data_IF_280165550153
#
_entry.id   IF_280165550153
#
_cell.length_a   1.000
_cell.length_b   1.000
_cell.length_c   1.000
_cell.angle_alpha   90.00
_cell.angle_beta   90.00
_cell.angle_gamma   90.00
#
_symmetry.space_group_name_H-M   'P 1'
#
loop_
_entity.id
_entity.type
_entity.pdbx_description
1 polymer ?
#
# COMPACT_ATOMS: atom_id res chain seq x y z
N UNK A 1 14.15 3.83 22.98
CA UNK A 1 15.65 3.72 22.75
C UNK A 1 16.54 4.58 23.26
N UNK A 2 17.51 4.85 23.91
CA UNK A 2 18.03 6.13 24.40
C UNK A 2 18.61 6.26 23.26
N UNK A 3 18.81 7.75 22.49
CA UNK A 3 19.60 8.30 21.63
C UNK A 3 20.93 8.47 21.83
N UNK A 4 21.73 7.45 20.96
CA UNK A 4 23.30 8.19 21.39
C UNK A 4 23.58 8.89 19.79
N UNK A 5 24.05 10.02 19.62
CA UNK A 5 24.38 10.74 18.62
C UNK A 5 26.04 10.52 18.58
N UNK A 6 26.51 10.24 17.36
CA UNK A 6 27.98 10.13 16.81
C UNK A 6 28.54 11.40 16.90
N UNK A 7 29.68 12.30 17.27
CA UNK A 7 30.51 13.61 17.38
C UNK A 7 29.97 14.07 15.94
N UNK A 8 29.81 13.55 14.86
CA UNK A 8 29.11 14.29 13.71
C UNK A 8 28.03 14.81 13.50
N UNK A 9 26.67 14.03 14.18
CA UNK A 9 25.58 14.46 14.42
C UNK A 9 25.77 15.24 15.40
N UNK A 10 26.02 15.56 16.65
CA UNK A 10 25.80 16.54 17.65
C UNK A 10 26.40 17.74 17.34
N UNK A 11 27.65 17.70 16.06
CA UNK A 11 28.15 18.89 15.17
C UNK A 11 26.88 19.41 14.60
N UNK A 12 26.43 18.63 14.11
CA UNK A 12 25.49 18.71 12.61
C UNK A 12 24.30 19.33 13.69
N UNK A 13 23.57 19.38 14.85
CA UNK A 13 22.64 19.51 15.27
C UNK A 13 23.02 21.14 15.57
N UNK A 14 24.29 21.12 16.55
CA UNK A 14 24.51 22.35 16.88
C UNK A 14 24.39 23.47 15.90
N UNK A 15 25.40 23.00 14.68
CA UNK A 15 25.02 23.97 13.52
C UNK A 15 23.91 24.48 13.01
N UNK A 16 23.08 23.34 13.31
CA UNK A 16 21.77 23.64 12.53
C UNK A 16 20.58 24.94 12.70
N UNK A 17 20.29 25.71 11.77
CA UNK A 17 19.54 26.62 12.34
C UNK A 17 18.50 26.62 11.90
N UNK A 18 17.69 25.59 11.22
CA UNK A 18 16.70 25.05 10.52
C UNK A 18 16.05 24.19 11.38
N UNK A 19 14.59 24.24 11.41
CA UNK A 19 13.99 22.87 12.33
C UNK A 19 13.80 21.82 10.95
N UNK A 20 14.45 20.32 11.01
CA UNK A 20 13.90 19.36 9.66
C UNK A 20 12.93 19.23 9.79
N UNK A 21 11.88 19.64 10.58
CA UNK A 21 10.09 18.69 10.71
C UNK A 21 9.31 20.25 9.31
N UNK A 22 9.43 21.09 9.78
CA UNK A 22 8.41 22.52 9.78
C UNK A 22 9.39 22.99 7.98
N UNK A 23 10.57 22.85 8.34
CA UNK A 23 11.54 23.41 7.41
C UNK A 23 11.38 25.27 7.93
N UNK A 24 11.41 25.44 8.64
CA UNK A 24 11.52 27.20 8.93
C UNK A 24 12.34 27.20 10.10
N UNK A 25 13.24 28.38 9.60
CA UNK A 25 14.31 28.92 10.17
C UNK A 25 14.14 29.36 11.50
N UNK A 26 15.03 29.12 12.32
CA UNK A 26 15.35 29.81 14.09
C UNK A 26 14.77 29.26 14.91
N UNK A 27 16.04 29.25 16.04
CA UNK A 27 15.37 28.63 17.27
C UNK A 27 15.36 29.50 18.28
N UNK A 28 14.60 29.69 19.17
CA UNK A 28 14.63 30.38 20.12
C UNK A 28 14.10 29.83 21.68
N UNK A 29 14.72 30.54 22.82
CA UNK A 29 14.40 29.48 23.87
C UNK A 29 12.81 30.19 24.44
N UNK A 30 12.04 30.43 23.54
CA UNK A 30 10.32 30.39 24.08
C UNK A 30 9.77 30.05 23.61
N UNK A 31 9.46 30.51 22.03
CA UNK A 31 8.92 29.69 21.27
C UNK A 31 9.17 28.90 20.41
N UNK A 32 10.09 28.67 20.05
CA UNK A 32 10.74 27.81 19.03
C UNK A 32 11.88 26.56 19.32
N UNK A 33 11.91 26.56 20.92
CA UNK A 33 13.25 25.69 21.75
C UNK A 33 13.67 24.29 20.62
N UNK A 34 14.80 24.63 20.20
CA UNK A 34 15.64 23.55 19.92
C UNK A 34 15.43 22.24 20.36
N UNK A 35 15.21 21.11 19.85
CA UNK A 35 15.25 19.18 20.66
C UNK A 35 15.89 18.94 19.26
N UNK A 36 16.52 17.67 19.97
CA UNK A 36 16.96 16.63 19.15
C UNK A 36 15.95 16.03 19.20
N UNK A 37 15.71 15.47 17.71
CA UNK A 37 14.20 14.78 17.36
C UNK A 37 15.48 12.83 17.09
N UNK A 38 14.57 12.22 16.96
CA UNK A 38 14.65 10.65 16.57
C UNK A 38 13.92 9.45 16.57
N UNK A 39 14.49 8.64 15.66
CA UNK A 39 13.25 7.28 15.61
C UNK A 39 13.22 6.76 17.22
N UNK A 40 12.05 6.58 17.87
CA UNK A 40 11.80 5.90 18.97
C UNK A 40 11.79 4.16 18.36
N UNK A 41 12.16 4.13 17.15
CA UNK A 41 12.13 2.65 17.15
C UNK A 41 14.01 2.17 16.89
N UNK A 42 14.37 3.23 16.52
CA UNK A 42 15.86 2.94 15.84
C UNK A 42 16.75 3.17 16.62
N UNK A 43 16.14 4.32 17.69
CA UNK A 43 17.29 5.23 18.27
C UNK A 43 17.74 5.95 17.38
N UNK A 44 18.21 6.45 16.20
CA UNK A 44 18.69 6.97 15.11
C UNK A 44 18.02 8.90 15.62
N UNK A 45 19.40 9.12 15.70
CA UNK A 45 19.03 10.85 15.45
C UNK A 45 18.24 11.03 13.83
N UNK A 46 17.61 12.04 13.97
CA UNK A 46 16.75 12.36 12.85
C UNK A 46 17.93 13.78 12.12
N UNK A 47 17.49 15.20 13.26
CA UNK A 47 17.41 16.12 12.89
C UNK A 47 17.51 16.65 14.26
N UNK A 48 17.70 18.53 14.50
CA UNK A 48 16.82 19.75 15.13
C UNK A 48 15.71 19.93 14.76
N UNK A 49 14.70 19.85 15.77
CA UNK A 49 13.70 20.33 15.52
C UNK A 49 13.03 21.93 16.62
N UNK A 50 11.91 22.16 15.88
CA UNK A 50 11.26 22.74 17.35
C UNK A 50 10.91 21.96 18.22
N UNK A 51 10.67 22.30 19.84
CA UNK A 51 10.02 21.24 20.97
C UNK A 51 8.46 20.87 19.89
N UNK A 52 7.74 22.00 20.05
CA UNK A 52 6.79 21.78 19.44
C UNK A 52 6.00 21.11 17.98
N UNK A 53 7.02 20.98 17.07
CA UNK A 53 7.06 20.38 16.18
C UNK A 53 7.80 18.62 16.50
N UNK A 54 8.66 18.50 17.23
CA UNK A 54 8.75 17.48 17.63
C UNK A 54 7.83 16.59 18.54
N UNK A 55 7.20 17.53 19.58
CA UNK A 55 5.85 16.99 20.02
C UNK A 55 4.42 16.56 19.16
N UNK A 56 4.48 17.12 18.02
CA UNK A 56 3.48 17.07 17.41
C UNK A 56 3.91 16.26 16.10
N UNK A 57 4.91 16.00 16.20
CA UNK A 57 5.68 14.35 14.98
C UNK A 57 5.17 13.57 15.69
N UNK A 58 4.04 12.42 15.63
CA UNK A 58 3.83 11.37 16.41
C UNK A 58 4.18 9.85 15.21
N UNK A 59 4.64 8.86 15.36
CA UNK A 59 4.76 8.07 14.82
C UNK A 59 3.47 7.08 14.28
N UNK A 60 2.73 6.76 13.35
CA UNK A 60 1.37 6.15 12.83
C UNK A 60 1.75 5.18 13.49
N UNK A 61 1.10 4.58 14.33
CA UNK A 61 0.52 3.12 14.90
C UNK A 61 -0.78 2.16 14.41
N UNK A 62 -0.44 2.28 12.80
CA UNK A 62 -1.22 1.87 12.01
C UNK A 62 -0.77 1.48 11.11
N UNK A 63 -1.16 0.35 10.58
CA UNK A 63 -0.21 -0.35 9.32
C UNK A 63 -1.11 -0.69 8.17
N UNK A 64 -0.87 0.19 6.90
CA UNK A 64 -1.85 0.44 6.00
C UNK A 64 -1.37 -1.22 4.98
N UNK A 65 -2.64 -2.10 4.95
CA UNK A 65 -2.62 -3.03 4.47
C UNK A 65 -3.56 -2.13 2.89
N UNK A 66 -3.13 -2.74 1.94
CA UNK A 66 -3.48 -1.96 0.40
C UNK A 66 -3.84 -2.86 -0.05
N UNK A 67 -4.95 -2.87 -0.53
CA UNK A 67 -6.19 -3.55 -1.59
C UNK A 67 -6.49 -3.08 -2.90
N UNK A 68 -6.61 -2.92 -4.20
CA UNK A 68 -7.33 -2.66 -5.47
C UNK A 68 -8.83 -2.89 -5.76
N UNK A 69 -9.33 -1.69 -5.32
CA UNK A 69 -11.11 -1.45 -5.84
C UNK A 69 -11.62 -2.14 -4.53
N UNK A 70 -10.94 -2.71 -3.50
CA UNK A 70 -11.85 -3.42 -2.69
C UNK A 70 -13.16 -3.16 -1.87
N UNK A 71 -12.86 -1.51 -2.38
CA UNK A 71 -14.58 -0.72 -1.53
C UNK A 71 -15.72 -1.43 -2.51
N UNK A 72 -15.59 -2.11 -3.62
CA UNK A 72 -16.77 -2.39 -4.26
C UNK A 72 -16.90 -4.01 -4.54
N UNK A 73 -15.56 -4.85 -3.89
CA UNK A 73 -15.82 -6.40 -3.82
C UNK A 73 -15.44 -6.80 -2.77
N UNK A 74 -14.08 -7.10 -2.33
CA UNK A 74 -13.82 -8.04 -1.49
C UNK A 74 -13.94 -7.63 -0.16
N UNK A 75 -14.49 -6.16 0.35
CA UNK A 75 -14.83 -6.06 1.69
C UNK A 75 -16.21 -6.36 2.64
N UNK A 76 -16.68 -7.15 1.40
CA UNK A 76 -18.21 -7.72 2.04
C UNK A 76 -18.53 -9.28 2.11
N UNK A 77 -17.22 -10.08 1.77
CA UNK A 77 -17.01 -11.32 2.13
C UNK A 77 -16.86 -11.44 3.82
N UNK A 78 -15.49 -10.42 4.03
CA UNK A 78 -14.87 -10.65 5.42
C UNK A 78 -15.42 -9.87 6.63
N UNK A 79 -15.44 -8.83 6.47
CA UNK A 79 -16.15 -7.68 7.56
C UNK A 79 -16.45 -7.75 8.10
N UNK A 80 -17.79 -9.04 8.29
CA UNK A 80 -18.67 -9.34 9.29
C UNK A 80 -17.88 -10.21 10.45
N UNK A 81 -17.40 -10.93 9.64
CA UNK A 81 -16.40 -12.54 10.33
C UNK A 81 -14.93 -11.73 10.94
N UNK A 82 -14.64 -10.86 10.26
CA UNK A 82 -13.51 -9.54 11.19
C UNK A 82 -14.45 -9.65 12.26
N UNK A 83 -15.41 -8.38 12.51
CA UNK A 83 -16.20 -7.97 13.64
C UNK A 83 -16.53 -9.04 14.49
N UNK A 84 -17.19 -10.06 13.98
CA UNK A 84 -17.26 -11.23 15.00
C UNK A 84 -15.66 -11.88 15.78
N UNK A 85 -14.87 -11.84 15.04
CA UNK A 85 -13.94 -12.38 15.65
C UNK A 85 -12.35 -11.60 16.89
N UNK A 86 -12.78 -10.25 15.85
CA UNK A 86 -11.57 -9.66 16.58
C UNK A 86 -12.46 -7.74 17.12
N UNK A 87 -13.88 -7.92 17.60
CA UNK A 87 -14.61 -7.19 18.48
C UNK A 87 -14.61 -6.23 17.52
N UNK A 88 -14.16 -4.44 17.94
CA UNK A 88 -14.26 -3.54 17.20
C UNK A 88 -13.84 -2.86 15.77
N UNK A 89 -14.74 -3.63 15.13
CA UNK A 89 -14.11 -2.77 13.89
C UNK A 89 -14.49 -1.27 13.28
N UNK A 90 -13.18 -0.12 13.48
CA UNK A 90 -13.43 1.22 12.89
C UNK A 90 -13.78 1.16 11.42
N UNK A 91 -14.98 1.85 11.31
CA UNK A 91 -15.55 2.20 9.63
C UNK A 91 -15.46 3.25 9.39
N UNK A 92 -15.42 3.65 8.20
CA UNK A 92 -15.40 4.82 7.17
C UNK A 92 -16.26 4.71 5.98
N UNK A 93 -17.60 4.73 6.33
CA UNK A 93 -18.97 4.57 5.21
C UNK A 93 -18.92 5.18 4.10
N UNK A 94 -19.08 5.38 3.66
CA UNK A 94 -18.98 5.95 1.92
C UNK A 94 -20.78 5.67 2.05
N UNK A 95 -21.24 4.55 1.97
CA UNK A 95 -22.90 4.45 1.90
C UNK A 95 -22.82 2.84 2.84
N UNK A 96 -23.97 2.16 3.17
CA UNK A 96 -24.41 0.88 3.84
C UNK A 96 -24.00 -0.16 2.98
N UNK A 97 -23.12 -0.08 1.82
CA UNK A 97 -22.58 -1.06 0.83
C UNK A 97 -21.11 -0.77 0.68
N UNK A 98 -20.62 0.56 0.85
CA UNK A 98 -19.54 0.71 0.46
C UNK A 98 -18.03 1.45 1.23
N UNK A 99 -17.58 1.17 2.03
CA UNK A 99 -16.64 1.42 2.84
C UNK A 99 -15.36 2.17 2.55
N UNK A 100 -15.44 3.60 2.66
CA UNK A 100 -13.58 3.88 2.63
C UNK A 100 -12.63 3.29 3.37
N UNK A 101 -12.74 2.58 3.99
CA UNK A 101 -11.94 2.47 5.20
C UNK A 101 -12.46 1.53 6.16
N UNK A 102 -11.48 0.22 6.08
CA UNK A 102 -11.73 -0.17 7.78
C UNK A 102 -10.45 -0.11 8.44
N UNK A 103 -11.14 -0.26 9.81
CA UNK A 103 -9.69 -1.22 10.60
C UNK A 103 -10.20 -2.40 11.51
N UNK A 104 -9.09 -2.58 11.94
CA UNK A 104 -8.78 -3.77 13.00
C UNK A 104 -7.49 -3.72 14.04
N UNK A 105 -8.22 -3.87 15.46
CA UNK A 105 -7.05 -4.02 16.13
C UNK A 105 -6.72 -5.08 16.02
N UNK A 106 -4.86 -5.19 16.55
CA UNK A 106 -4.02 -6.77 16.27
C UNK A 106 -3.99 -7.67 17.38
N UNK A 107 -4.95 -6.70 18.02
CA UNK A 107 -4.64 -7.45 19.45
C UNK A 107 -3.44 -7.27 20.20
N UNK A 108 -1.86 -7.05 20.06
CA UNK A 108 -1.15 -6.14 20.48
C UNK A 108 -0.64 -4.90 20.81
N UNK A 109 -1.17 -4.57 21.98
CA UNK A 109 -0.81 -3.45 22.95
C UNK A 109 0.47 -3.09 22.63
N UNK A 110 0.41 -1.76 22.63
CA UNK A 110 1.82 -0.82 23.06
C UNK A 110 2.32 0.42 23.95
N UNK A 111 0.53 0.08 24.42
CA UNK A 111 0.89 1.33 25.77
C UNK A 111 0.05 0.79 26.92
N UNK A 112 0.33 0.72 28.17
CA UNK A 112 -0.63 -0.04 29.33
C UNK A 112 -0.89 0.73 30.21
N UNK A 113 -2.03 0.60 30.61
CA UNK A 113 -2.22 1.44 32.00
C UNK A 113 -2.45 0.21 32.95
N UNK A 114 -1.72 0.00 33.73
CA UNK A 114 -1.41 -1.08 34.81
C UNK A 114 -1.46 -2.42 33.75
N UNK A 115 -1.67 -3.42 33.87
CA UNK A 115 -1.86 -4.99 33.08
C UNK A 115 -2.64 -4.65 31.93
N UNK A 116 -3.59 -3.52 31.66
CA UNK A 116 -4.21 -3.82 30.47
C UNK A 116 -3.79 -2.37 29.11
N UNK A 117 -3.93 -3.26 28.04
CA UNK A 117 -3.03 -2.59 26.85
C UNK A 117 -4.50 -1.21 27.01
N UNK A 118 -3.89 0.30 26.63
CA UNK A 118 -4.95 1.05 26.87
C UNK A 118 -4.72 1.38 24.99
N UNK A 119 -3.68 1.27 24.58
CA UNK A 119 -3.48 1.40 22.96
C UNK A 119 -3.54 0.27 22.23
N UNK A 120 -3.43 -0.01 20.87
CA UNK A 120 -3.68 -1.36 20.41
C UNK A 120 -2.69 -0.39 19.04
N UNK A 121 -1.55 -1.74 17.95
CA UNK A 121 -1.82 -1.49 16.77
C UNK A 121 -3.12 -1.61 15.93
N UNK A 122 -3.40 -1.18 14.99
CA UNK A 122 -4.00 -1.27 13.97
C UNK A 122 -4.21 -1.22 12.72
N UNK A 123 -4.37 -2.47 12.03
CA UNK A 123 -4.39 -2.63 10.61
C UNK A 123 -5.58 -2.07 9.90
N UNK A 124 -5.04 -1.17 8.96
CA UNK A 124 -6.41 -0.34 7.93
C UNK A 124 -5.94 -0.55 7.09
N UNK A 125 -7.25 -1.09 6.33
CA UNK A 125 -7.19 -1.33 5.13
C UNK A 125 -7.55 -0.22 3.93
N UNK A 126 -6.43 0.01 3.04
CA UNK A 126 -6.83 1.08 2.05
C UNK A 126 -6.91 0.76 1.02
N UNK A 127 -7.46 1.57 -0.09
CA UNK A 127 -8.60 1.11 -1.51
C UNK A 127 -7.70 1.85 -2.30
N UNK A 128 -6.42 1.33 -2.66
CA UNK A 128 -5.29 1.50 -4.16
C UNK A 128 -6.27 2.80 -4.91
N UNK A 129 -7.50 2.30 -5.54
CA UNK A 129 -8.34 2.41 -6.36
C UNK A 129 -8.69 4.13 -5.84
N UNK A 130 -8.57 4.45 -4.96
CA UNK A 130 -9.37 5.83 -4.39
C UNK A 130 -7.96 6.83 -4.57
N UNK A 131 -7.08 6.37 -5.10
CA UNK A 131 -5.83 7.19 -5.71
C UNK A 131 -5.25 6.85 -6.93
N UNK A 132 -5.42 5.85 -7.53
CA UNK A 132 -5.09 5.48 -8.47
C UNK A 132 -6.33 4.62 -9.27
N UNK A 133 -7.85 5.20 -9.69
CA UNK A 133 -8.76 4.78 -10.56
C UNK A 133 -8.42 4.11 -11.59
N UNK A 134 -7.64 2.86 -12.36
CA UNK A 134 -7.44 2.04 -13.28
C UNK A 134 -7.27 1.07 -13.06
N UNK A 135 -7.38 -0.12 -14.03
CA UNK A 135 -7.20 -1.34 -13.72
C UNK A 135 -5.01 -1.66 -13.33
N UNK A 136 -5.21 -2.73 -12.53
CA UNK A 136 -3.54 -2.59 -12.10
C UNK A 136 -2.92 -2.90 -13.67
N UNK A 137 -3.26 -3.81 -14.82
CA UNK A 137 -2.90 -4.00 -15.99
C UNK A 137 -2.20 -2.52 -16.50
N UNK A 138 -3.18 -1.57 -16.22
CA UNK A 138 -3.16 -0.57 -17.11
C UNK A 138 -1.83 0.38 -16.13
N UNK A 139 -2.47 0.30 -14.78
CA UNK A 139 -1.60 1.16 -14.09
C UNK A 139 0.60 0.26 -14.51
N UNK A 140 0.59 -0.98 -14.47
CA UNK A 140 1.49 -1.83 -14.24
C UNK A 140 2.15 -1.17 -15.97
N UNK A 141 1.42 -0.82 -17.34
CA UNK A 141 1.54 -0.69 -18.35
C UNK A 141 2.61 0.63 -18.11
N UNK A 142 2.65 1.83 -17.06
CA UNK A 142 3.05 3.18 -16.79
C UNK A 142 4.69 2.55 -16.22
N UNK A 143 4.62 1.39 -15.56
CA UNK A 143 5.99 1.30 -14.60
C UNK A 143 7.27 1.08 -15.53
N UNK A 144 8.52 1.48 -15.49
CA UNK A 144 9.67 1.02 -16.20
C UNK A 144 10.33 -0.47 -15.65
N UNK A 145 11.11 -1.59 -16.26
CA UNK A 145 11.44 -2.08 -15.53
C UNK A 145 12.83 -2.16 -13.93
N UNK A 146 13.06 -0.86 -13.65
CA UNK A 146 13.64 -0.23 -12.45
C UNK A 146 12.36 -0.29 -11.59
N UNK A 147 11.23 0.16 -12.11
CA UNK A 147 10.14 0.50 -10.96
C UNK A 147 9.47 -1.17 -10.06
N UNK A 148 9.93 -2.49 -10.70
CA UNK A 148 9.24 -3.68 -10.22
C UNK A 148 10.14 -4.19 -9.05
N UNK A 149 10.64 -3.77 -7.66
CA UNK A 149 11.69 -3.66 -6.70
C UNK A 149 11.30 -5.03 -6.42
N UNK A 150 9.54 -5.07 -5.61
CA UNK A 150 9.13 -6.24 -4.71
C UNK A 150 8.89 -6.95 -6.10
N UNK A 151 8.54 -7.42 -7.31
CA UNK A 151 8.79 -8.27 -8.10
C UNK A 151 9.90 -9.05 -8.54
N UNK A 152 11.24 -7.80 -8.61
CA UNK A 152 12.52 -8.28 -8.67
C UNK A 152 13.36 -9.60 -7.14
N UNK A 153 12.76 -8.70 -6.54
CA UNK A 153 13.00 -9.23 -5.30
C UNK A 153 12.48 -10.73 -4.91
N UNK A 154 11.03 -10.80 -5.34
CA UNK A 154 10.30 -11.54 -5.13
C UNK A 154 11.18 -12.68 -5.79
N UNK A 155 11.49 -13.00 -7.13
CA UNK A 155 12.56 -13.58 -8.04
C UNK A 155 13.96 -14.04 -7.82
N UNK A 156 14.84 -12.89 -7.28
CA UNK A 156 15.39 -13.34 -6.27
C UNK A 156 15.63 -13.84 -5.17
N UNK A 157 14.54 -13.83 -4.12
CA UNK A 157 14.60 -14.43 -3.35
C UNK A 157 14.32 -15.97 -3.48
N UNK A 158 13.41 -16.35 -4.54
CA UNK A 158 12.80 -17.26 -5.28
C UNK A 158 12.35 -18.63 -3.81
N UNK A 159 11.91 -18.28 -2.96
CA UNK A 159 11.72 -19.14 -1.48
C UNK A 159 10.38 -19.78 -2.26
N UNK A 160 9.29 -18.91 -2.16
CA UNK A 160 7.70 -19.55 -2.15
C UNK A 160 7.41 -19.67 -4.11
N UNK A 161 8.64 -18.66 -4.80
CA UNK A 161 8.65 -19.16 -6.40
C UNK A 161 8.58 -20.15 -6.91
N UNK A 162 10.00 -21.15 -6.25
CA UNK A 162 11.06 -22.06 -6.48
C UNK A 162 9.62 -23.40 -6.27
N UNK A 163 8.72 -23.03 -5.16
CA UNK A 163 7.91 -24.28 -4.85
C UNK A 163 6.64 -24.64 -6.37
N UNK A 164 6.20 -23.52 -6.73
CA UNK A 164 5.44 -23.13 -7.81
C UNK A 164 5.51 -23.36 -9.24
N UNK A 165 6.95 -22.39 -9.50
CA UNK A 165 7.20 -23.09 -10.97
C UNK A 165 8.59 -23.43 -11.21
N UNK A 166 9.14 -24.42 -12.12
CA UNK A 166 10.28 -24.98 -12.78
C UNK A 166 11.15 -23.82 -13.04
N UNK A 167 12.12 -23.60 -12.07
CA UNK A 167 12.89 -22.46 -12.78
C UNK A 167 14.47 -23.20 -13.22
N UNK A 168 15.05 -22.56 -14.33
CA UNK A 168 15.77 -22.34 -15.40
C UNK A 168 16.89 -21.95 -15.07
N UNK A 169 18.28 -22.01 -15.19
CA UNK A 169 19.59 -20.93 -15.32
C UNK A 169 19.51 -19.51 -16.02
N UNK A 170 19.19 -18.36 -15.52
CA UNK A 170 19.05 -17.48 -16.26
C UNK A 170 17.92 -16.73 -17.06
N UNK A 171 16.55 -17.66 -16.21
CA UNK A 171 15.16 -17.56 -16.18
C UNK A 171 14.84 -16.01 -16.01
N UNK A 172 15.17 -15.49 -15.28
CA UNK A 172 14.86 -14.13 -14.01
C UNK A 172 14.25 -13.45 -15.56
N UNK A 173 14.23 -13.38 -16.39
CA UNK A 173 13.73 -12.19 -16.94
C UNK A 173 12.80 -12.65 -17.84
N UNK A 174 12.49 -13.83 -18.33
CA UNK A 174 11.60 -14.49 -18.53
C UNK A 174 9.99 -14.56 -17.65
N UNK A 175 10.74 -14.83 -16.20
CA UNK A 175 9.78 -14.59 -15.15
C UNK A 175 9.09 -13.41 -14.82
N UNK A 176 10.29 -12.57 -15.01
CA UNK A 176 9.95 -10.73 -14.68
C UNK A 176 8.59 -10.76 -16.08
N UNK A 177 9.17 -11.19 -16.66
CA UNK A 177 8.15 -10.64 -17.93
C UNK A 177 6.38 -11.56 -17.96
N UNK A 178 6.29 -12.70 -17.26
CA UNK A 178 5.41 -12.83 -16.72
C UNK A 178 4.41 -12.60 -15.61
N UNK A 179 5.13 -12.35 -14.45
CA UNK A 179 5.07 -11.44 -12.98
C UNK A 179 4.97 -9.60 -13.53
N UNK A 180 5.06 -9.13 -14.31
CA UNK A 180 4.93 -7.75 -14.37
C UNK A 180 3.64 -7.77 -15.52
N UNK A 181 2.78 -8.63 -16.37
CA UNK A 181 2.34 -9.00 -17.64
C UNK A 181 0.69 -9.04 -17.12
N UNK A 182 -0.19 -9.04 -17.84
CA UNK A 182 -1.36 -9.09 -17.50
C UNK A 182 -1.62 -10.31 -17.30
N UNK A 183 -2.48 -11.18 -16.12
CA UNK A 183 -2.77 -11.78 -15.52
C UNK A 183 -3.92 -13.04 -16.45
N UNK A 184 -3.55 -13.74 -16.55
CA UNK A 184 -4.80 -14.53 -17.85
C UNK A 184 -5.58 -15.24 -16.45
N UNK A 185 -6.95 -15.11 -16.38
CA UNK A 185 -7.36 -16.09 -15.07
C UNK A 185 -8.87 -16.68 -15.90
N UNK A 186 -9.25 -17.86 -15.55
CA UNK A 186 -10.34 -18.83 -16.35
C UNK A 186 -11.87 -18.26 -15.32
N UNK A 187 -12.42 -17.40 -14.85
CA UNK A 187 -13.34 -16.59 -13.66
C UNK A 187 -14.48 -17.89 -13.73
N UNK A 188 -14.91 -17.81 -14.91
CA UNK A 188 -16.55 -18.76 -15.25
C UNK A 188 -16.03 -19.88 -15.16
N UNK A 189 -15.14 -20.86 -15.52
CA UNK A 189 -14.60 -22.13 -15.60
C UNK A 189 -14.47 -22.49 -13.96
N UNK A 190 -13.65 -21.91 -12.93
CA UNK A 190 -13.40 -22.58 -11.74
C UNK A 190 -14.73 -22.12 -10.76
N UNK A 191 -15.44 -22.67 -11.02
CA UNK A 191 -16.50 -22.68 -10.33
C UNK A 191 -16.95 -23.49 -8.78
N UNK A 192 -16.10 -24.22 -8.35
CA UNK A 192 -15.88 -24.96 -7.36
C UNK A 192 -14.64 -25.11 -7.26
N UNK A 193 -14.14 -25.37 -5.87
CA UNK A 193 -12.62 -25.83 -5.08
C UNK A 193 -12.54 -26.99 -5.53
N UNK A 194 -12.34 -27.77 -5.92
CA UNK A 194 -12.60 -29.30 -6.64
C UNK A 194 -11.77 -28.66 -8.13
N UNK A 195 -12.18 -27.55 -8.36
CA UNK A 195 -11.27 -27.61 -9.66
C UNK A 195 -10.13 -27.15 -10.24
N UNK A 196 -9.55 -26.35 -8.68
CA UNK A 196 -8.10 -26.51 -8.63
C UNK A 196 -7.50 -27.53 -8.70
N UNK A 197 -7.73 -28.62 -8.09
CA UNK A 197 -6.95 -30.28 -8.50
C UNK A 197 -7.21 -30.07 -10.04
N UNK A 198 -7.69 -29.63 -10.71
CA UNK A 198 -7.89 -29.71 -12.78
C UNK A 198 -6.43 -29.61 -13.26
N UNK A 199 -5.99 -31.01 -13.85
CA UNK A 199 -4.69 -31.08 -14.13
C UNK A 199 -4.04 -30.54 -15.45
N UNK A 200 -5.37 -30.84 -16.46
CA UNK A 200 -5.16 -30.82 -17.79
C UNK A 200 -4.88 -29.10 -18.30
N UNK A 201 -4.46 -28.97 -19.42
CA UNK A 201 -4.10 -27.46 -20.15
C UNK A 201 -5.70 -27.02 -20.47
N UNK A 202 -6.29 -25.79 -19.84
CA UNK A 202 -7.88 -25.33 -20.70
C UNK A 202 -7.78 -24.48 -22.12
N UNK A 203 -8.82 -24.99 -23.00
CA UNK A 203 -9.17 -24.69 -23.76
C UNK A 203 -9.38 -22.88 -24.15
N UNK A 204 -9.16 -22.49 -24.88
CA UNK A 204 -9.14 -20.73 -25.33
C UNK A 204 -10.75 -20.73 -25.09
N UNK A 205 -11.81 -21.78 -24.66
CA UNK A 205 -13.33 -21.34 -24.89
C UNK A 205 -13.30 -21.57 -22.84
N UNK A 206 -12.44 -22.30 -22.37
CA UNK A 206 -12.42 -21.95 -20.84
C UNK A 206 -12.29 -20.61 -20.52
N UNK A 207 -11.72 -19.76 -21.03
CA UNK A 207 -11.96 -18.45 -20.93
C UNK A 207 -12.62 -17.43 -21.36
N UNK A 208 -13.72 -17.76 -21.34
CA UNK A 208 -15.26 -16.79 -21.87
C UNK A 208 -15.57 -16.05 -20.75
N UNK A 209 -15.46 -15.13 -20.96
CA UNK A 209 -16.33 -14.26 -20.04
C UNK A 209 -17.46 -13.48 -20.22
N UNK A 210 -18.11 -14.17 -19.14
CA UNK A 210 -20.09 -13.30 -19.25
C UNK A 210 -20.38 -11.90 -19.31
N UNK A 211 -18.61 -10.76 -18.18
CA UNK A 211 -18.93 -9.66 -18.66
C UNK A 211 -18.79 -9.15 -19.85
N UNK A 212 -17.87 -9.63 -20.65
CA UNK A 212 -17.41 -8.80 -22.18
C UNK A 212 -17.85 -9.87 -23.23
N UNK A 213 -19.01 -10.95 -23.20
CA UNK A 213 -19.21 -11.82 -23.96
C UNK A 213 -18.37 -12.43 -25.09
N UNK A 214 -17.01 -12.57 -24.50
CA UNK A 214 -16.08 -13.13 -25.05
C UNK A 214 -15.19 -13.81 -24.67
N UNK A 215 -14.35 -14.80 -25.73
CA UNK A 215 -13.20 -15.55 -25.13
C UNK A 215 -11.91 -14.55 -25.47
N UNK A 216 -10.79 -15.03 -24.70
CA UNK A 216 -9.56 -14.29 -24.73
C UNK A 216 -9.02 -14.41 -26.25
N UNK A 217 -8.15 -13.19 -26.09
CA UNK A 217 -7.28 -13.66 -27.61
C UNK A 217 -6.38 -15.05 -27.69
N UNK A 218 -6.35 -15.34 -29.20
CA UNK A 218 -4.91 -15.82 -28.85
C UNK A 218 -3.93 -16.03 -28.73
N UNK A 219 -3.78 -14.59 -28.92
CA UNK A 219 -2.40 -14.04 -27.80
C UNK A 219 -2.12 -13.81 -26.55
N UNK A 220 -3.03 -13.90 -25.90
CA UNK A 220 -3.20 -14.31 -24.08
C UNK A 220 -3.20 -15.64 -24.03
N UNK A 221 -3.88 -16.41 -25.00
CA UNK A 221 -3.92 -17.79 -24.76
C UNK A 221 -2.52 -18.34 -24.95
N UNK A 222 -1.88 -17.96 -26.19
CA UNK A 222 -0.61 -18.50 -25.92
C UNK A 222 0.40 -17.77 -24.66
N UNK A 223 0.10 -16.83 -24.26
CA UNK A 223 0.45 -16.20 -23.09
C UNK A 223 0.48 -17.26 -21.90
N UNK A 224 -1.05 -17.66 -21.53
CA UNK A 224 -1.53 -18.66 -20.23
C UNK A 224 -0.67 -20.06 -20.55
N UNK A 225 -0.43 -20.34 -21.71
CA UNK A 225 0.13 -21.67 -21.92
C UNK A 225 2.00 -21.41 -21.53
N UNK A 226 2.38 -20.53 -22.04
CA UNK A 226 4.08 -20.17 -21.33
C UNK A 226 3.97 -19.89 -19.86
N UNK A 227 2.58 -19.78 -19.15
CA UNK A 227 2.63 -19.47 -17.76
C UNK A 227 2.50 -21.27 -17.73
N UNK A 228 1.66 -21.73 -18.19
CA UNK A 228 0.98 -23.37 -17.56
C UNK A 228 2.30 -23.99 -17.61
N UNK A 229 2.97 -23.95 -18.75
CA UNK A 229 4.43 -24.46 -19.25
C UNK A 229 5.31 -24.50 -17.89
N UNK A 230 5.27 -23.32 -17.33
CA UNK A 230 6.59 -23.52 -15.98
C UNK A 230 6.00 -23.18 -14.99
N UNK A 231 5.11 -24.05 -14.60
CA UNK A 231 4.36 -24.86 -13.52
C UNK A 231 5.03 -25.94 -13.10
N UNK A 232 5.38 -26.14 -12.04
CA UNK A 232 6.04 -27.16 -11.43
C UNK A 232 5.10 -28.11 -11.49
N UNK A 233 4.54 -27.72 -10.73
CA UNK A 233 2.95 -28.98 -10.70
C UNK A 233 2.10 -27.91 -11.30
N UNK A 234 1.34 -28.80 -12.56
CA UNK A 234 0.31 -28.41 -13.73
C UNK A 234 -1.14 -28.64 -12.41
N UNK A 235 -1.60 -27.77 -12.02
CA UNK A 235 -3.06 -27.66 -11.75
C UNK A 235 -3.66 -26.41 -11.68
N UNK A 236 -4.81 -25.97 -11.67
CA UNK A 236 -5.02 -24.54 -11.21
C UNK A 236 -5.14 -24.27 -10.03
N UNK A 237 -5.12 -25.04 -8.77
CA UNK A 237 -4.31 -24.67 -8.26
C UNK A 237 -3.21 -23.86 -7.95
N UNK A 238 -2.71 -24.03 -8.40
CA UNK A 238 -0.69 -23.55 -8.48
C UNK A 238 -0.80 -22.70 -9.71
N UNK A 239 -1.66 -22.56 -10.91
CA UNK A 239 -2.00 -21.18 -11.48
C UNK A 239 -2.18 -20.49 -11.14
N UNK A 240 -3.72 -20.26 -9.99
CA UNK A 240 -4.20 -19.22 -9.43
C UNK A 240 -3.17 -18.81 -8.10
N UNK A 241 -2.38 -19.45 -7.40
CA UNK A 241 -1.70 -18.99 -6.29
C UNK A 241 -0.34 -18.03 -7.30
N UNK A 242 -0.11 -18.77 -8.59
CA UNK A 242 0.96 -17.68 -9.46
C UNK A 242 0.20 -16.22 -10.01
N UNK A 243 -0.78 -16.59 -9.94
CA UNK A 243 -1.72 -15.27 -10.90
C UNK A 243 -1.85 -14.51 -9.54
N UNK A 244 -2.89 -14.94 -8.40
CA UNK A 244 -2.33 -13.76 -6.75
C UNK A 244 -1.86 -13.36 -6.46
N UNK A 245 -0.39 -14.16 -6.80
CA UNK A 245 0.87 -13.28 -6.33
C UNK A 245 1.55 -12.07 -7.63
N UNK A 246 0.84 -12.75 -8.76
CA UNK A 246 1.32 -11.53 -9.77
C UNK A 246 0.27 -10.18 -9.46
N UNK A 247 -0.61 -10.55 -9.18
CA UNK A 247 -1.67 -8.93 -9.00
C UNK A 247 -1.05 -8.29 -7.70
N UNK A 248 -1.08 -9.09 -6.70
CA UNK A 248 -0.37 -8.58 -5.02
C UNK A 248 1.46 -7.74 -5.55
N UNK A 249 2.04 -8.35 -5.89
CA UNK A 249 3.47 -8.18 -6.79
C UNK A 249 3.12 -6.63 -7.49
N UNK A 250 2.19 -6.92 -8.97
CA UNK A 250 2.44 -5.83 -9.12
C UNK A 250 1.39 -4.21 -8.75
N UNK A 251 0.80 -5.11 -7.69
CA UNK A 251 0.24 -3.49 -6.77
C UNK A 251 0.81 -2.94 -5.94
N UNK A 252 1.87 -3.58 -5.50
CA UNK A 252 3.11 -3.42 -4.61
C UNK A 252 3.80 -2.33 -5.15
N UNK A 253 4.48 -2.75 -6.25
CA UNK A 253 5.27 -1.84 -7.34
C UNK A 253 4.60 -0.60 -7.77
N UNK A 254 3.71 -0.82 -8.30
CA UNK A 254 2.50 0.26 -8.92
C UNK A 254 2.49 1.24 -7.37
N UNK A 255 2.15 1.26 -6.43
CA UNK A 255 1.90 1.77 -5.39
C UNK A 255 3.36 2.35 -4.76
N UNK A 256 4.13 1.98 -4.28
CA UNK A 256 5.24 2.00 -4.35
C UNK A 256 6.26 3.07 -5.09
N UNK A 257 6.05 2.91 -6.56
CA UNK A 257 6.21 3.72 -7.62
C UNK A 257 5.57 5.25 -7.67
N UNK A 258 4.08 4.81 -7.32
CA UNK A 258 3.00 5.83 -6.65
C UNK A 258 3.87 6.92 -5.41
N UNK A 259 4.34 6.17 -4.19
CA UNK A 259 4.44 6.74 -2.83
C UNK A 259 5.86 7.98 -3.40
N UNK A 260 6.88 6.79 -4.28
CA UNK A 260 8.05 7.55 -4.77
C UNK A 260 7.77 9.08 -5.37
N UNK A 261 6.95 9.28 -5.85
CA UNK A 261 6.62 10.01 -6.83
C UNK A 261 5.77 11.19 -6.13
N UNK A 262 5.13 10.85 -4.98
CA UNK A 262 4.35 11.80 -4.22
C UNK A 262 5.55 12.34 -2.95
N UNK A 263 6.35 11.62 -2.57
CA UNK A 263 7.69 11.66 -1.94
C UNK A 263 8.36 12.77 -2.44
N UNK A 264 8.66 12.89 -3.70
CA UNK A 264 9.50 13.78 -4.64
C UNK A 264 8.94 15.11 -5.20
N UNK A 265 7.75 15.21 -5.38
CA UNK A 265 7.09 16.25 -5.70
C UNK A 265 6.34 16.92 -4.18
N UNK A 266 5.38 15.92 -3.66
CA UNK A 266 4.94 16.93 -2.30
C UNK A 266 5.27 16.56 -1.02
N UNK A 267 6.48 15.82 -0.75
CA UNK A 267 7.08 15.66 0.64
C UNK A 267 6.20 14.61 1.57
N UNK A 268 5.16 14.44 0.95
CA UNK A 268 3.92 13.25 1.34
C UNK A 268 4.21 12.16 0.84
N UNK A 269 3.85 11.34 2.09
CA UNK A 269 3.95 9.98 1.39
C UNK A 269 2.42 9.52 1.93
N UNK A 270 1.83 9.11 0.60
CA UNK A 270 -0.15 8.47 0.15
C UNK A 270 -0.32 7.42 1.21
N UNK A 271 0.89 6.63 1.61
CA UNK A 271 0.38 5.65 2.81
C UNK A 271 -0.14 6.15 3.78
N UNK A 272 -0.30 7.09 4.32
CA UNK A 272 -0.88 7.77 5.49
C UNK A 272 -2.11 8.54 5.24
N UNK A 273 -2.72 8.12 3.88
CA UNK A 273 -3.88 8.78 3.66
C UNK A 273 -4.41 7.99 3.19
N UNK A 274 -6.09 7.87 3.05
CA UNK A 274 -7.27 7.33 2.79
C UNK A 274 -7.59 7.51 0.99
N UNK A 275 -7.54 8.45 0.51
CA UNK A 275 -8.18 8.70 -0.66
C UNK A 275 -6.84 9.62 -1.66
N UNK A 276 -7.05 9.89 -2.81
CA UNK A 276 -6.32 11.08 -3.53
C UNK A 276 -6.36 12.81 -3.18
N UNK A 277 -7.87 13.25 -2.58
CA UNK A 277 -8.38 13.97 -3.09
C UNK A 277 -8.01 14.65 -1.25
N UNK A 278 -7.98 13.56 -0.24
CA UNK A 278 -7.05 14.14 1.26
C UNK A 278 -5.69 14.16 1.08
N UNK A 279 -4.83 13.13 0.21
CA UNK A 279 -3.27 13.88 -0.07
C UNK A 279 -3.20 14.96 -0.44
N UNK A 280 -4.27 15.90 -2.14
CA UNK A 280 -3.99 16.67 -2.97
C UNK A 280 -4.49 17.79 -2.03
N UNK A 281 -4.86 17.63 -0.93
CA UNK A 281 -5.96 18.86 -0.03
C UNK A 281 -4.53 19.20 0.62
N UNK A 282 -3.89 18.15 1.68
CA UNK A 282 -2.43 18.54 2.20
C UNK A 282 -1.25 19.29 1.44
N UNK A 283 -1.30 18.39 1.11
CA UNK A 283 -0.41 18.89 -0.69
C UNK A 283 -0.33 20.72 -1.15
N UNK A 284 -1.78 21.11 -1.31
CA UNK A 284 -2.05 22.39 -2.04
C UNK A 284 -1.93 23.09 -0.57
N UNK A 285 -1.71 22.65 0.49
CA UNK A 285 -1.65 23.56 2.11
C UNK A 285 -0.60 23.53 2.04
N UNK A 286 0.34 22.49 1.75
CA UNK A 286 2.01 22.58 2.27
C UNK A 286 2.44 23.31 1.28
N UNK A 287 2.22 23.60 -0.18
CA UNK A 287 2.38 24.22 -1.66
C UNK A 287 2.30 25.31 -1.19
N UNK A 288 1.75 25.59 -0.60
CA UNK A 288 0.80 27.49 -0.92
C UNK A 288 0.84 27.94 0.30
N UNK A 289 1.28 27.27 1.73
CA UNK A 289 1.37 27.57 3.23
C UNK A 289 0.51 28.51 3.27
N UNK A 290 -0.32 28.54 2.22
CA UNK A 290 -1.49 29.21 3.10
C UNK A 290 -2.59 28.99 4.92
N UNK A 291 -2.71 29.61 5.25
CA UNK A 291 -3.41 29.85 6.42
C UNK A 291 -4.98 30.03 6.20
N UNK A 292 -6.17 28.82 6.79
CA UNK A 292 -7.25 29.17 6.51
C UNK A 292 -7.83 30.18 7.41
N UNK A 293 -8.75 30.82 7.15
CA UNK A 293 -9.22 31.13 8.20
C UNK A 293 -10.74 30.97 8.58
N UNK A 294 -10.94 31.06 9.46
CA UNK A 294 -12.19 31.07 9.90
C UNK A 294 -13.56 31.41 8.55
N UNK A 295 -14.44 30.55 8.48
CA UNK A 295 -15.47 31.14 7.34
C UNK A 295 -16.81 31.92 8.87
N UNK A 296 -16.41 33.09 8.36
CA UNK A 296 -17.33 34.14 9.60
C UNK A 296 -18.40 34.82 8.39
N UNK A 297 -18.48 34.21 7.28
CA UNK A 297 -19.24 34.68 6.59
C UNK A 297 -20.27 33.76 6.47
N UNK A 298 -22.08 33.97 6.01
CA UNK A 298 -22.83 33.18 5.98
C UNK A 298 -23.10 32.80 4.71
N UNK A 299 -22.73 33.68 3.79
CA UNK A 299 -22.85 33.46 2.37
C UNK A 299 -21.83 32.58 1.54
N UNK A 300 -20.50 32.74 1.91
CA UNK A 300 -19.67 31.60 2.24
C UNK A 300 -19.76 30.18 2.43
N UNK A 301 -20.40 30.35 3.80
CA UNK A 301 -20.94 29.05 4.36
C UNK A 301 -21.96 28.19 3.39
N UNK A 302 -22.93 28.68 3.06
CA UNK A 302 -23.98 28.14 1.92
C UNK A 302 -23.17 28.17 0.55
N UNK A 303 -22.12 28.33 0.17
CA UNK A 303 -21.38 28.28 -1.21
C UNK A 303 -20.47 26.74 -0.58
N UNK A 304 -20.08 26.19 0.12
CA UNK A 304 -19.19 25.45 0.59
C UNK A 304 -19.99 23.87 1.28
N UNK A 305 -21.29 23.97 1.61
CA UNK A 305 -22.00 23.06 1.84
C UNK A 305 -23.36 22.73 0.62
#
# INVERSE_FOLDING_TARGET
>A
IPMKLTEEEELAYQNSSLCHICECEGFDNQTRKKVRDHCHLTGKFRGSAHLSCNLNLKFPQNIPVFCHNMSNYDTHLYIKELAKQYGNVDLIANTDEKYINYSVNSGYGYEFEGDKPRKFIKFSFVDTFRFMASSIEKLAKNLKREDFKHTNHFIQDGRILNEIIERQPNDDDEILKILSGKGIFPYEFIDSIEKLDYTEELKIQDFYSLLTDESISEKDYQHYLSVWNKLKEKNLGNYSDLYNIQDVLLLADIFENFRNICLNCYKLDPAHYLTAPSLAWDAMLKLTKIELQLINDYDMYLMIE
#
